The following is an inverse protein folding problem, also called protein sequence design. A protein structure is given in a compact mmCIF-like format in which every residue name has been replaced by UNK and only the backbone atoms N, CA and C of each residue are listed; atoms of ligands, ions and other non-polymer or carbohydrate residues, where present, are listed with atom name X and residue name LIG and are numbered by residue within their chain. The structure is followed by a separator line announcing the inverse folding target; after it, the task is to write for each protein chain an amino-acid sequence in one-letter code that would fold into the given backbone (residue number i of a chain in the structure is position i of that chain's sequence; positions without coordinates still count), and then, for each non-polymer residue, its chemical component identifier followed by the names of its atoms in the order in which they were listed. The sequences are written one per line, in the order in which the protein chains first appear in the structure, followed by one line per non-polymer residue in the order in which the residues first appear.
data_IF_011898608667
#
_entry.id   IF_011898608667
#
_cell.length_a   1.000
_cell.length_b   1.000
_cell.length_c   1.000
_cell.angle_alpha   90.00
_cell.angle_beta   90.00
_cell.angle_gamma   90.00
#
_symmetry.space_group_name_H-M   'P 1'
#
loop_
_entity.id
_entity.type
_entity.pdbx_description
1 polymer ?
#
# COMPACT_ATOMS: atom_id res chain seq x y z
N UNK A 1 3.19 5.92 1.05
CA UNK A 1 3.57 4.65 2.06
C UNK A 1 4.70 5.48 2.80
N UNK A 2 6.28 5.47 2.36
CA UNK A 2 7.19 5.71 3.37
C UNK A 2 7.30 7.21 3.74
N UNK A 3 6.79 7.95 2.82
CA UNK A 3 6.90 9.35 3.31
C UNK A 3 5.70 9.89 4.15
N UNK A 4 4.68 9.36 4.37
CA UNK A 4 3.71 9.35 5.20
C UNK A 4 3.75 9.30 6.48
N UNK A 5 4.91 7.85 6.58
CA UNK A 5 5.35 7.56 7.63
C UNK A 5 6.70 8.61 8.65
N UNK A 6 6.76 9.81 8.22
CA UNK A 6 7.39 10.71 8.76
C UNK A 6 6.67 11.61 9.33
N UNK A 7 5.13 11.93 9.53
CA UNK A 7 4.05 12.80 9.85
C UNK A 7 3.30 11.92 10.35
N UNK A 8 2.56 10.70 10.32
CA UNK A 8 1.72 9.68 11.24
C UNK A 8 2.43 8.56 11.40
N UNK A 9 1.86 8.33 12.53
CA UNK A 9 2.02 6.75 13.29
C UNK A 9 1.40 5.80 12.30
N UNK A 10 2.27 4.52 12.09
CA UNK A 10 1.87 3.38 11.47
C UNK A 10 0.66 3.05 12.08
N UNK A 11 0.37 2.90 12.96
CA UNK A 11 -0.95 2.15 13.42
C UNK A 11 -1.98 2.87 12.81
N UNK A 12 -1.92 4.09 12.58
CA UNK A 12 -3.24 4.98 11.99
C UNK A 12 -3.21 4.72 10.21
N UNK A 13 -1.54 4.81 9.93
CA UNK A 13 -1.23 5.02 8.16
C UNK A 13 -1.72 3.33 7.78
N UNK A 14 -1.27 2.46 8.56
CA UNK A 14 -1.36 0.85 7.49
C UNK A 14 -2.73 0.50 7.94
N UNK A 15 -3.59 0.92 8.04
CA UNK A 15 -5.19 0.40 8.01
C UNK A 15 -5.58 0.89 6.81
N UNK A 16 -5.51 2.50 6.74
CA UNK A 16 -5.17 3.69 5.53
C UNK A 16 -5.17 2.71 4.46
N UNK A 17 -3.94 2.40 4.21
CA UNK A 17 -3.17 2.28 3.50
C UNK A 17 -3.72 0.57 2.53
N UNK A 18 -4.01 -0.08 3.88
CA UNK A 18 -4.39 -1.73 3.47
C UNK A 18 -6.14 -1.64 2.99
N UNK A 19 -6.61 -0.64 3.02
CA UNK A 19 -8.49 -0.28 2.57
C UNK A 19 -8.08 0.07 1.19
N UNK A 20 -7.02 -0.30 0.57
CA UNK A 20 -7.00 0.09 -1.06
C UNK A 20 -7.89 -0.99 -2.00
N UNK A 21 -7.80 -2.32 -1.26
CA UNK A 21 -8.52 -3.14 -1.89
C UNK A 21 -9.91 -3.15 -1.61
N UNK A 22 -10.49 -1.90 -0.65
CA UNK A 22 -11.92 -2.18 -1.30
C UNK A 22 -12.10 -1.03 -1.96
N UNK A 23 -11.29 0.07 -2.36
CA UNK A 23 -11.77 0.88 -3.46
C UNK A 23 -11.29 0.21 -4.24
N UNK A 24 -10.62 -1.22 -5.28
CA UNK A 24 -10.70 -1.97 -6.10
C UNK A 24 -11.71 -2.13 -6.39
N UNK A 25 -12.62 -2.80 -5.31
CA UNK A 25 -13.59 -3.65 -5.47
C UNK A 25 -14.91 -2.34 -5.64
N UNK A 26 -14.79 -1.48 -4.86
CA UNK A 26 -16.13 -0.27 -5.52
C UNK A 26 -15.13 0.09 -7.06
N UNK A 27 -14.30 0.35 -7.71
CA UNK A 27 -14.14 0.44 -9.12
C UNK A 27 -14.58 -0.95 -9.73
N UNK A 28 -14.33 -1.77 -9.41
CA UNK A 28 -14.82 -3.14 -9.98
C UNK A 28 -16.67 -3.26 -10.82
N UNK A 29 -16.91 -2.93 -9.54
CA UNK A 29 -18.17 -3.18 -9.49
C UNK A 29 -18.79 -1.64 -10.57
N UNK A 30 -18.32 -0.29 -10.22
CA UNK A 30 -18.61 0.89 -11.50
C UNK A 30 -18.21 0.47 -12.68
N UNK A 31 -17.30 -0.23 -12.83
CA UNK A 31 -17.10 -0.70 -13.93
C UNK A 31 -17.69 -1.72 -14.76
N UNK A 32 -18.75 -2.24 -14.02
CA UNK A 32 -19.27 -4.11 -14.64
C UNK A 32 -19.00 -4.73 -14.75
N UNK A 33 -16.80 -4.81 -14.03
CA UNK A 33 -16.51 -6.54 -14.18
C UNK A 33 -16.65 -7.33 -13.00
N UNK A 34 -17.68 -7.10 -12.14
CA UNK A 34 -17.39 -8.09 -11.15
C UNK A 34 -19.01 -7.50 -10.56
N UNK A 35 -19.52 -9.09 -10.54
CA UNK A 35 -21.06 -8.96 -9.64
C UNK A 35 -20.51 -9.60 -8.31
N UNK A 36 -20.60 -8.74 -7.24
CA UNK A 36 -20.21 -8.92 -5.74
C UNK A 36 -21.32 -10.15 -4.88
N UNK A 37 -21.47 -10.69 -3.87
CA UNK A 37 -21.98 -11.40 -3.22
C UNK A 37 -22.53 -10.55 -2.23
N UNK A 38 -23.38 -10.61 -1.15
CA UNK A 38 -23.95 -9.65 -0.27
C UNK A 38 -23.09 -9.52 1.05
N UNK A 39 -22.09 -10.69 1.02
CA UNK A 39 -20.96 -10.62 2.15
C UNK A 39 -19.97 -10.09 1.64
N UNK A 40 -20.19 -9.50 0.46
CA UNK A 40 -18.67 -8.76 -0.12
C UNK A 40 -18.76 -7.33 0.16
N UNK A 41 -19.76 -6.39 0.02
CA UNK A 41 -20.68 -5.45 -0.18
C UNK A 41 -20.60 -5.62 1.79
N UNK A 42 -21.02 -6.61 2.20
CA UNK A 42 -20.72 -6.37 4.16
C UNK A 42 -19.50 -5.88 4.48
N UNK A 43 -18.75 -6.75 4.00
CA UNK A 43 -16.84 -6.70 4.34
C UNK A 43 -16.86 -5.00 3.89
N UNK A 44 -16.87 -4.89 2.84
CA UNK A 44 -16.25 -3.40 2.45
C UNK A 44 -16.81 -2.20 3.18
N UNK A 45 -18.16 -2.51 3.71
CA UNK A 45 -18.78 -1.38 4.46
C UNK A 45 -18.35 -1.61 6.04
N UNK A 46 -17.92 -2.54 6.43
CA UNK A 46 -17.26 -2.59 7.76
C UNK A 46 -15.67 -2.34 7.66
N UNK A 47 -15.14 -2.33 6.06
CA UNK A 47 -13.80 -1.75 6.29
C UNK A 47 -14.09 -0.55 6.17
N UNK A 48 -15.03 0.48 5.67
CA UNK A 48 -15.32 1.89 5.31
C UNK A 48 -15.36 2.35 6.99
N UNK A 49 -16.47 1.41 7.58
CA UNK A 49 -16.72 2.42 8.55
C UNK A 49 -15.24 1.81 9.68
N UNK A 50 -14.86 0.84 9.94
CA UNK A 50 -13.09 1.08 10.47
C UNK A 50 -12.43 2.18 10.00
N UNK A 51 -12.38 2.76 8.68
CA UNK A 51 -11.37 3.67 8.58
C UNK A 51 -11.95 5.39 9.17
N UNK A 52 -13.02 5.35 8.82
CA UNK A 52 -14.10 6.46 9.22
C UNK A 52 -13.58 6.49 10.83
N UNK A 53 -13.80 5.30 11.24
CA UNK A 53 -13.85 5.35 13.06
C UNK A 53 -12.61 5.43 13.11
N UNK A 54 -11.37 4.86 13.40
CA UNK A 54 -9.96 5.54 12.85
C UNK A 54 -9.78 7.16 12.77
N UNK A 55 -9.99 7.34 11.86
CA UNK A 55 -10.16 8.64 11.51
C UNK A 55 -10.85 9.56 12.09
N UNK A 56 -11.91 8.95 13.30
CA UNK A 56 -12.69 10.24 13.94
C UNK A 56 -11.68 9.82 15.65
N UNK A 57 -11.34 8.65 16.00
CA UNK A 57 -10.39 8.66 16.85
C UNK A 57 -8.84 9.20 16.60
N UNK A 58 -8.73 9.26 15.82
CA UNK A 58 -7.46 10.29 15.39
C UNK A 58 -7.17 11.78 15.91
N UNK A 59 -8.87 11.83 15.37
CA UNK A 59 -9.05 13.60 15.29
C UNK A 59 -9.37 14.36 17.11
N UNK A 60 -9.83 13.09 18.06
CA UNK A 60 -10.49 13.37 19.09
C UNK A 60 -9.38 12.75 19.94
N UNK A 61 -8.00 12.11 19.66
CA UNK A 61 -7.15 12.09 20.84
C UNK A 61 -6.78 13.20 21.43
N UNK A 62 -6.34 12.86 22.62
CA UNK A 62 -5.77 13.90 23.68
C UNK A 62 -4.28 14.35 23.26
N UNK A 63 -4.05 15.69 23.33
CA UNK A 63 -2.88 15.86 23.13
C UNK A 63 -1.56 15.47 24.18
N UNK A 64 -1.95 15.16 25.56
CA UNK A 64 -1.15 14.38 26.36
C UNK A 64 -1.22 12.90 25.86
N UNK A 65 -2.04 12.15 25.61
CA UNK A 65 -1.49 11.03 25.21
C UNK A 65 -0.84 10.89 24.26
N UNK A 66 -1.28 11.74 23.23
CA UNK A 66 -0.30 11.76 21.85
C UNK A 66 1.05 11.66 22.10
N UNK A 67 1.36 13.64 23.11
CA UNK A 67 2.84 13.66 23.55
C UNK A 67 4.07 12.02 24.71
N UNK A 68 2.99 11.59 25.44
CA UNK A 68 2.82 10.74 25.76
C UNK A 68 3.67 9.26 24.72
N UNK A 69 3.01 8.91 24.17
CA UNK A 69 3.17 7.88 22.96
C UNK A 69 4.38 8.46 21.82
N UNK A 70 4.60 9.67 21.32
CA UNK A 70 5.73 10.38 20.57
C UNK A 70 6.95 10.23 21.93
N UNK A 71 6.83 10.36 23.14
CA UNK A 71 8.02 9.86 24.14
C UNK A 71 8.45 8.68 23.81
N UNK A 72 8.28 7.60 24.16
CA UNK A 72 8.09 6.31 24.21
C UNK A 72 7.76 6.15 22.80
N UNK A 73 7.80 6.28 21.61
CA UNK A 73 8.07 6.20 20.27
C UNK A 73 9.33 6.66 19.71
N UNK A 74 9.95 7.43 20.39
CA UNK A 74 11.40 8.44 20.14
C UNK A 74 10.87 9.22 18.38
N UNK A 75 9.78 9.68 18.32
CA UNK A 75 9.24 10.57 17.34
C UNK A 75 8.74 11.50 17.09
N UNK A 76 8.42 12.38 16.66
CA UNK A 76 7.54 13.69 16.78
C UNK A 76 6.48 13.86 15.74
N UNK A 77 5.23 13.10 16.06
CA UNK A 77 4.46 13.81 14.68
C UNK A 77 3.82 14.96 14.80
N UNK A 78 3.65 15.88 13.91
CA UNK A 78 2.77 16.70 13.75
C UNK A 78 1.22 17.07 13.93
N UNK A 79 0.35 17.05 14.97
CA UNK A 79 -1.12 17.30 15.08
C UNK A 79 -1.48 17.77 13.61
N UNK A 80 -1.75 17.22 12.39
CA UNK A 80 -2.47 17.63 11.21
C UNK A 80 -3.26 16.62 10.33
N UNK A 81 -3.87 17.32 10.19
CA UNK A 81 -5.38 16.35 8.68
C UNK A 81 -4.50 16.41 7.58
N UNK A 82 -3.45 17.53 7.38
CA UNK A 82 -2.54 17.10 6.42
C UNK A 82 -1.49 16.04 6.26
N UNK A 83 -1.47 15.81 7.11
CA UNK A 83 -0.56 14.37 7.43
C UNK A 83 -1.35 13.07 7.03
N UNK A 84 -2.91 12.79 7.51
CA UNK A 84 -4.02 12.04 6.55
C UNK A 84 -3.89 11.80 5.41
N UNK A 85 -3.91 12.99 4.65
CA UNK A 85 -4.46 13.24 3.30
C UNK A 85 -3.19 11.94 2.69
N UNK A 86 -1.96 11.97 2.69
CA UNK A 86 -0.47 10.93 2.79
C UNK A 86 -0.97 9.59 2.38
N UNK A 87 -1.38 9.00 3.58
CA UNK A 87 -2.06 7.28 3.35
C UNK A 87 -3.08 7.35 2.72
N UNK A 88 -4.04 8.46 2.04
CA UNK A 88 -5.34 8.74 1.87
C UNK A 88 -5.09 8.65 0.18
N UNK A 89 -4.25 9.30 0.06
CA UNK A 89 -3.65 9.26 -1.57
C UNK A 89 -3.53 8.18 -1.96
N UNK A 90 -1.98 7.59 -1.06
CA UNK A 90 -1.26 6.21 -1.49
C UNK A 90 -2.83 5.51 -1.56
N UNK A 91 -3.56 5.03 -0.39
CA UNK A 91 -4.70 4.38 -0.52
C UNK A 91 -5.35 4.44 -1.93
N UNK A 92 -5.50 5.42 -2.41
CA UNK A 92 -6.31 6.18 -4.20
C UNK A 92 -5.59 5.57 -5.04
N UNK A 93 -4.41 6.30 -4.92
CA UNK A 93 -3.17 5.70 -6.07
C UNK A 93 -3.01 3.77 -6.31
N UNK A 94 -2.72 3.27 -4.98
CA UNK A 94 -2.19 2.06 -4.28
C UNK A 94 -3.62 0.81 -5.32
N UNK A 95 -5.02 1.85 -5.26
CA UNK A 95 -6.20 1.38 -5.94
C UNK A 95 -6.03 1.18 -7.06
N UNK A 96 -6.12 2.52 -7.75
CA UNK A 96 -6.18 2.88 -9.05
C UNK A 96 -4.90 2.20 -10.10
N UNK A 97 -3.72 1.62 -9.20
CA UNK A 97 -2.81 0.69 -9.83
C UNK A 97 -3.19 -0.37 -9.61
N UNK A 98 -3.77 -1.15 -8.84
CA UNK A 98 -4.11 -2.58 -8.58
C UNK A 98 -5.49 -2.70 -9.60
N UNK A 99 -6.01 -1.91 -9.69
CA UNK A 99 -7.36 -2.30 -10.85
C UNK A 99 -6.77 -1.55 -12.19
N UNK A 100 -5.69 -0.86 -12.85
CA UNK A 100 -4.75 -0.55 -13.69
C UNK A 100 -4.49 -2.26 -14.13
N UNK A 101 -3.29 -2.48 -13.08
CA UNK A 101 -3.12 -3.87 -13.44
C UNK A 101 -4.10 -5.00 -13.85
N UNK A 102 -5.24 -5.22 -13.26
CA UNK A 102 -5.89 -6.11 -13.75
C UNK A 102 -6.74 -6.15 -14.54
N UNK A 103 -6.74 -5.00 -15.38
CA UNK A 103 -7.32 -4.41 -16.68
C UNK A 103 -5.45 -5.11 -17.64
N UNK A 104 -4.74 -4.85 -17.47
CA UNK A 104 -3.35 -4.98 -18.14
C UNK A 104 -3.95 -6.46 -18.12
N UNK A 105 -4.35 -7.58 -17.49
CA UNK A 105 -3.33 -8.84 -17.33
C UNK A 105 -5.27 -9.09 -17.89
N UNK A 106 -6.12 -8.87 -18.17
CA UNK A 106 -7.01 -9.30 -19.25
C UNK A 106 -6.46 -9.54 -20.75
N UNK A 107 -5.34 -8.38 -21.26
CA UNK A 107 -4.60 -9.12 -22.10
C UNK A 107 -3.53 -9.27 -22.29
N UNK A 108 -2.01 -9.19 -21.26
CA UNK A 108 -1.25 -9.94 -21.59
C UNK A 108 -1.22 -10.93 -20.26
N UNK A 109 -0.27 -12.27 -20.79
CA UNK A 109 -0.31 -13.41 -19.66
C UNK A 109 0.67 -13.07 -18.39
N UNK A 110 0.46 -13.51 -17.41
CA UNK A 110 1.33 -13.57 -16.02
C UNK A 110 2.80 -13.50 -16.29
N UNK A 111 2.59 -13.80 -17.17
CA UNK A 111 4.74 -14.06 -17.27
C UNK A 111 5.05 -13.27 -17.71
N UNK A 112 4.38 -12.63 -18.47
CA UNK A 112 4.81 -11.16 -19.43
C UNK A 112 4.56 -10.05 -18.24
N UNK A 113 3.66 -10.20 -17.81
CA UNK A 113 3.28 -8.67 -16.27
C UNK A 113 4.16 -9.13 -15.89
N UNK A 114 4.78 -10.34 -14.95
CA UNK A 114 5.59 -10.16 -13.90
C UNK A 114 7.13 -10.06 -14.52
N UNK A 115 7.69 -9.72 -15.76
CA UNK A 115 8.69 -9.69 -16.54
C UNK A 115 8.82 -8.29 -16.66
N UNK A 116 7.53 -7.53 -16.79
CA UNK A 116 7.31 -6.17 -17.15
C UNK A 116 7.50 -5.30 -16.07
N UNK A 117 6.74 -6.17 -14.78
CA UNK A 117 7.32 -5.46 -13.24
C UNK A 117 8.59 -5.70 -12.77
N UNK A 118 9.25 -6.94 -13.03
CA UNK A 118 10.50 -7.16 -12.47
C UNK A 118 11.71 -6.04 -13.06
N UNK A 119 11.42 -5.77 -14.41
CA UNK A 119 12.22 -5.05 -15.47
C UNK A 119 12.17 -3.43 -14.99
N UNK A 120 10.80 -3.41 -14.15
CA UNK A 120 10.44 -1.69 -14.22
C UNK A 120 10.97 -1.69 -12.67
N UNK A 121 11.30 -2.52 -11.26
CA UNK A 121 11.88 -2.45 -9.99
C UNK A 121 13.54 -2.49 -10.37
N UNK A 122 13.57 -3.08 -11.45
CA UNK A 122 15.61 -3.31 -11.50
C UNK A 122 16.08 -1.87 -11.91
N UNK A 123 15.30 -1.44 -13.09
CA UNK A 123 15.49 -0.44 -13.30
C UNK A 123 15.48 1.41 -12.56
N UNK A 124 14.10 1.28 -11.60
CA UNK A 124 14.06 1.93 -10.90
C UNK A 124 15.24 1.90 -9.26
N UNK A 125 15.60 0.75 -9.77
CA UNK A 125 17.08 0.19 -8.26
C UNK A 125 17.97 1.04 -8.82
N UNK A 126 18.21 0.58 -9.88
CA UNK A 126 19.73 1.17 -10.77
C UNK A 126 19.43 2.68 -10.14
N UNK A 127 18.23 3.66 -10.51
CA UNK A 127 18.47 4.99 -10.63
C UNK A 127 18.44 5.14 -9.16
N UNK A 128 17.49 4.85 -7.99
CA UNK A 128 17.91 4.90 -6.63
C UNK A 128 19.42 4.62 -6.53
N UNK A 129 20.28 3.39 -6.39
CA UNK A 129 21.29 3.11 -6.96
C UNK A 129 22.57 4.34 -6.96
N UNK A 130 22.03 5.14 -8.18
CA UNK A 130 22.82 5.62 -8.38
C UNK A 130 22.39 7.11 -8.02
N UNK A 131 21.43 7.54 -7.79
CA UNK A 131 21.09 8.46 -6.74
C UNK A 131 21.87 8.56 -5.25
N UNK A 132 21.37 7.22 -4.69
CA UNK A 132 21.90 7.51 -2.81
C UNK A 132 23.87 7.03 -3.19
N UNK A 133 23.99 6.28 -4.06
CA UNK A 133 25.64 6.20 -3.83
C UNK A 133 26.20 7.17 -4.54
N UNK A 134 26.27 7.38 -5.91
CA UNK A 134 26.80 9.01 -6.42
C UNK A 134 26.61 10.42 -6.32
N UNK A 135 25.15 10.30 -6.17
CA UNK A 135 24.68 11.92 -5.76
C UNK A 135 24.74 12.24 -4.47
N UNK A 136 24.24 11.63 -3.58
CA UNK A 136 24.11 11.37 -2.42
C UNK A 136 25.07 10.80 -1.24
N UNK A 137 26.16 10.09 -1.94
CA UNK A 137 27.64 9.59 -1.71
C UNK A 137 27.22 8.86 -0.10
N UNK A 138 26.33 8.28 0.06
CA UNK A 138 25.98 7.50 1.43
C UNK A 138 26.92 6.37 1.14
N UNK A 139 27.86 5.83 2.13
CA UNK A 139 28.02 4.56 2.00
C UNK A 139 27.18 3.66 2.48
N UNK A 140 26.77 2.28 1.35
CA UNK A 140 26.20 1.30 2.19
C UNK A 140 26.94 0.39 3.37
N UNK A 141 26.25 0.04 3.86
CA UNK A 141 26.70 -0.57 5.45
C UNK A 141 26.40 -2.20 5.34
N UNK A 142 27.20 -3.40 4.83
CA UNK A 142 26.33 -4.91 4.47
C UNK A 142 25.87 -5.10 5.59
N UNK A 143 26.07 -4.97 6.70
CA UNK A 143 25.24 -5.80 7.79
C UNK A 143 24.07 -4.93 8.26
N UNK A 144 24.29 -3.48 7.88
CA UNK A 144 22.98 -2.93 8.25
C UNK A 144 22.00 -3.08 7.27
N UNK A 145 22.05 -3.49 5.65
CA UNK A 145 21.14 -3.67 4.77
C UNK A 145 21.02 -5.04 4.68
N UNK A 146 21.70 -6.04 5.55
CA UNK A 146 20.85 -7.02 5.46
C UNK A 146 19.80 -7.59 5.56
N UNK A 147 19.09 -7.19 6.76
CA UNK A 147 17.29 -7.14 6.76
C UNK A 147 16.41 -6.58 5.76
N UNK A 148 17.15 -5.07 4.73
CA UNK A 148 16.62 -5.02 3.80
C UNK A 148 16.56 -5.71 2.39
N UNK A 149 17.74 -6.39 2.31
CA UNK A 149 18.06 -7.21 1.12
C UNK A 149 16.68 -8.27 1.74
N UNK A 150 16.36 -9.39 2.58
CA UNK A 150 15.69 -9.93 2.73
C UNK A 150 14.15 -9.64 2.81
N UNK A 151 13.90 -8.69 3.26
CA UNK A 151 12.35 -7.65 3.07
C UNK A 151 12.41 -7.33 0.96
N UNK A 152 12.60 -7.23 0.62
CA UNK A 152 13.05 -7.22 -0.72
C UNK A 152 12.93 -8.63 -1.45
N UNK A 153 13.50 -9.48 -1.11
CA UNK A 153 13.63 -10.89 -1.62
C UNK A 153 11.99 -10.86 -1.13
N UNK A 154 11.44 -10.87 -0.22
CA UNK A 154 9.83 -11.81 0.51
C UNK A 154 8.98 -10.97 -0.56
N UNK A 155 9.05 -9.06 -0.58
CA UNK A 155 8.32 -8.13 -1.67
C UNK A 155 8.55 -9.18 -3.10
N UNK A 156 9.65 -9.37 -3.94
CA UNK A 156 9.35 -10.02 -5.12
C UNK A 156 8.88 -11.16 -4.99
N UNK A 157 8.86 -12.21 -4.38
CA UNK A 157 8.18 -13.42 -4.07
C UNK A 157 6.58 -12.87 -3.89
N UNK A 158 6.23 -12.28 -2.80
CA UNK A 158 4.93 -11.43 -2.63
C UNK A 158 4.32 -10.91 -4.28
N UNK A 159 5.06 -10.16 -4.84
CA UNK A 159 4.87 -9.62 -6.35
C UNK A 159 3.77 -11.07 -7.31
N UNK A 160 5.17 -12.12 -7.05
CA UNK A 160 4.76 -13.19 -8.38
C UNK A 160 3.42 -13.42 -7.89
N UNK A 161 3.20 -13.56 -6.81
CA UNK A 161 2.30 -14.48 -6.21
C UNK A 161 0.90 -13.46 -6.41
N UNK A 162 1.27 -11.90 -6.34
CA UNK A 162 -0.08 -10.85 -6.20
C UNK A 162 -0.37 -11.15 -7.86
N UNK A 163 0.27 -11.10 -8.63
CA UNK A 163 0.15 -10.80 -10.56
C UNK A 163 -0.53 -12.18 -10.93
N UNK A 164 -0.37 -13.20 -10.24
CA UNK A 164 -1.60 -14.43 -10.34
C UNK A 164 -2.48 -14.65 -9.36
N UNK A 165 -2.47 -13.64 -8.92
CA UNK A 165 -4.18 -13.72 -7.76
C UNK A 165 -4.53 -12.86 -8.54
N UNK A 166 -4.11 -11.86 -9.71
CA UNK A 166 -5.26 -10.81 -10.48
C UNK A 166 -5.43 -10.90 -11.46
N UNK A 167 -4.45 -12.38 -12.16
CA UNK A 167 -4.87 -12.31 -13.85
C UNK A 167 -6.22 -13.17 -13.53
N UNK A 168 -7.04 -13.34 -12.96
CA UNK A 168 -8.21 -14.37 -12.78
C UNK A 168 -9.40 -13.23 -12.62
N UNK A 169 -9.62 -12.68 -13.74
CA UNK A 169 -10.62 -10.96 -13.86
C UNK A 169 -11.89 -11.04 -12.94
N UNK A 170 -12.22 -12.15 -13.07
CA UNK A 170 -14.03 -12.78 -12.45
C UNK A 170 -13.54 -12.34 -10.38
N UNK A 171 -12.49 -12.65 -10.05
CA UNK A 171 -12.08 -12.52 -8.64
C UNK A 171 -11.57 -11.59 -7.74
N UNK A 172 -11.05 -10.56 -8.70
CA UNK A 172 -9.98 -9.28 -8.71
C UNK A 172 -10.78 -8.64 -7.47
N UNK A 173 -12.37 -8.52 -7.29
CA UNK A 173 -12.94 -7.98 -6.79
C UNK A 173 -12.84 -8.26 -5.04
N UNK A 174 -12.49 -9.89 -4.92
CA UNK A 174 -12.19 -10.74 -3.94
C UNK A 174 -10.75 -10.83 -3.70
N UNK A 175 -9.76 -10.96 -4.27
CA UNK A 175 -8.51 -11.11 -4.34
C UNK A 175 -7.77 -9.74 -3.72
N UNK A 176 -8.51 -8.42 -4.35
CA UNK A 176 -7.36 -7.11 -3.89
C UNK A 176 -7.50 -7.00 -2.76
N UNK A 177 -8.51 -6.93 -1.69
CA UNK A 177 -8.98 -6.87 -0.52
C UNK A 177 -8.40 -7.74 0.71
N UNK A 178 -7.74 -9.08 0.11
CA UNK A 178 -6.86 -10.03 0.98
C UNK A 178 -5.43 -9.31 0.77
N UNK A 179 -5.33 -9.23 -0.46
CA UNK A 179 -3.65 -9.01 -0.85
C UNK A 179 -3.43 -7.58 -0.25
N UNK A 180 -4.39 -6.77 -0.20
CA UNK A 180 -3.84 -5.29 0.44
C UNK A 180 -3.78 -5.49 2.28
#
# INVERSE_FOLDING_TARGET
GYVGLRYIELSISSPICNSSGALVAVLSIITGSALLAAAQYAAMALVCVGIIGLGIVEAREDDELRMARQEAGNYKYAKSALALLLPILYCVLDALGTFADSKVLETLNEDSANCAYELTFLAAGIVCFVYVVLIRRQKLLPKQEGPKYAGALCETAGQFAYIYALSDSEHVALAAPIIS
#
